data_IF_661447984288
#
_entry.id   IF_661447984288
#
_cell.length_a   1.000
_cell.length_b   1.000
_cell.length_c   1.000
_cell.angle_alpha   90.00
_cell.angle_beta   90.00
_cell.angle_gamma   90.00
#
_symmetry.space_group_name_H-M   'P 1'
#
loop_
_entity.id
_entity.type
_entity.pdbx_description
1 polymer ?
#
# COMPACT_ATOMS: atom_id res chain seq x y z
N UNK A 1 23.42 21.10 -76.07
CA UNK A 1 24.77 20.89 -76.49
C UNK A 1 25.97 21.10 -75.45
N UNK A 2 26.39 19.98 -75.19
CA UNK A 2 27.57 19.53 -75.00
C UNK A 2 29.21 19.97 -73.73
N UNK A 3 29.33 19.65 -73.10
CA UNK A 3 29.90 18.24 -73.41
C UNK A 3 31.29 18.56 -73.33
N UNK A 4 32.34 18.35 -72.35
CA UNK A 4 33.11 16.48 -72.06
C UNK A 4 34.26 17.36 -70.81
N UNK A 5 34.01 15.98 -69.88
CA UNK A 5 35.22 14.75 -69.67
C UNK A 5 36.64 15.55 -69.68
N UNK A 6 37.45 15.08 -68.70
CA UNK A 6 37.73 13.42 -67.99
C UNK A 6 38.63 13.58 -66.51
N UNK A 7 38.75 12.33 -66.31
CA UNK A 7 39.02 11.17 -65.62
C UNK A 7 39.67 11.17 -64.07
N UNK A 8 38.99 9.44 -64.11
CA UNK A 8 39.42 8.78 -62.69
C UNK A 8 40.40 8.10 -62.73
N UNK A 9 40.79 7.09 -62.25
CA UNK A 9 40.84 5.98 -61.13
C UNK A 9 41.92 5.91 -59.30
N UNK A 10 41.37 5.34 -58.51
CA UNK A 10 40.84 4.26 -58.24
C UNK A 10 40.68 4.03 -56.93
N UNK A 11 39.42 3.30 -56.15
CA UNK A 11 39.84 2.07 -55.13
C UNK A 11 38.84 2.35 -53.87
N UNK A 12 37.97 1.74 -54.36
CA UNK A 12 37.19 0.42 -53.50
C UNK A 12 36.36 1.01 -51.60
N UNK A 13 35.14 0.37 -52.25
CA UNK A 13 33.79 0.41 -51.68
C UNK A 13 33.66 -0.97 -50.41
N UNK A 14 33.06 -1.30 -49.35
CA UNK A 14 31.74 -0.67 -48.94
C UNK A 14 31.37 -1.53 -47.55
N UNK A 15 31.28 -0.99 -46.29
CA UNK A 15 29.71 -1.78 -46.08
C UNK A 15 29.30 -2.61 -44.98
N UNK A 16 28.31 -1.95 -43.67
CA UNK A 16 27.54 -2.63 -42.78
C UNK A 16 27.64 -3.41 -41.74
N UNK A 17 27.61 -3.00 -40.62
CA UNK A 17 26.51 -3.36 -39.45
C UNK A 17 27.25 -4.25 -38.38
N UNK A 18 26.85 -4.44 -37.10
CA UNK A 18 27.57 -5.46 -36.58
C UNK A 18 25.79 -6.19 -35.47
N UNK A 19 25.50 -7.10 -35.88
CA UNK A 19 24.67 -7.80 -35.09
C UNK A 19 25.54 -9.68 -34.59
N UNK A 20 26.24 -9.83 -33.55
CA UNK A 20 25.69 -10.99 -33.51
C UNK A 20 26.03 -11.45 -31.78
N UNK A 21 25.14 -11.92 -31.29
CA UNK A 21 25.16 -13.12 -30.24
C UNK A 21 25.92 -14.13 -30.16
N UNK A 22 26.30 -14.95 -29.12
CA UNK A 22 27.47 -15.94 -28.79
C UNK A 22 26.77 -16.39 -27.89
N UNK A 23 26.32 -17.60 -27.89
CA UNK A 23 26.13 -19.05 -26.81
C UNK A 23 27.89 -20.15 -27.71
N UNK A 24 28.19 -21.00 -26.76
CA UNK A 24 28.64 -22.12 -26.64
C UNK A 24 29.83 -22.07 -26.67
N UNK A 25 30.27 -23.43 -25.98
CA UNK A 25 31.39 -24.43 -25.89
C UNK A 25 32.66 -24.08 -25.55
N UNK A 26 32.96 -24.54 -24.72
CA UNK A 26 33.78 -26.02 -24.45
C UNK A 26 35.26 -26.39 -24.77
N UNK A 27 36.66 -26.37 -23.73
CA UNK A 27 36.94 -27.83 -23.44
C UNK A 27 37.96 -27.83 -22.49
N UNK A 28 38.36 -28.49 -21.70
CA UNK A 28 39.40 -28.74 -20.57
C UNK A 28 40.88 -29.02 -20.66
N UNK A 29 41.86 -29.41 -19.42
CA UNK A 29 42.97 -29.32 -19.09
C UNK A 29 44.24 -28.55 -19.05
N UNK A 30 45.19 -28.80 -18.09
CA UNK A 30 46.03 -29.55 -17.24
C UNK A 30 46.50 -28.66 -16.58
N UNK A 31 47.21 -28.84 -15.03
CA UNK A 31 48.45 -28.78 -14.71
C UNK A 31 48.60 -28.85 -13.16
N UNK A 32 49.57 -29.46 -12.64
CA UNK A 32 49.73 -29.97 -11.51
C UNK A 32 51.32 -29.23 -10.80
N UNK A 33 51.25 -28.86 -9.17
CA UNK A 33 51.88 -29.46 -8.95
C UNK A 33 51.84 -29.43 -7.38
N UNK A 34 52.46 -30.34 -6.45
CA UNK A 34 52.47 -30.36 -5.06
C UNK A 34 53.47 -29.55 -3.69
N UNK A 35 53.25 -29.49 -3.19
CA UNK A 35 54.48 -29.48 -1.92
C UNK A 35 54.07 -29.59 -0.32
N UNK A 36 54.57 -30.33 0.27
CA UNK A 36 54.89 -30.75 1.52
C UNK A 36 55.35 -29.87 2.63
N UNK A 37 55.22 -29.49 3.81
CA UNK A 37 55.85 -29.61 4.89
C UNK A 37 55.45 -29.86 6.40
N UNK A 38 56.29 -30.81 7.32
CA UNK A 38 55.67 -31.18 8.20
C UNK A 38 56.25 -30.48 9.31
N UNK A 39 55.64 -30.60 10.35
CA UNK A 39 55.40 -30.86 12.05
C UNK A 39 55.98 -29.85 12.81
N UNK A 40 55.96 -28.91 13.98
CA UNK A 40 56.46 -29.02 15.33
C UNK A 40 55.58 -29.07 15.92
N UNK A 41 55.69 -29.60 17.22
CA UNK A 41 55.23 -30.24 18.24
C UNK A 41 55.06 -29.32 19.26
N UNK A 42 54.71 -28.94 20.65
CA UNK A 42 54.89 -28.29 21.27
C UNK A 42 53.91 -28.62 22.40
N UNK A 43 54.19 -30.10 23.37
CA UNK A 43 53.27 -30.45 24.27
C UNK A 43 53.57 -29.66 25.73
N UNK A 44 51.98 -29.30 25.99
CA UNK A 44 52.08 -28.97 27.34
C UNK A 44 50.74 -29.29 28.18
N UNK A 45 50.42 -30.38 28.54
CA UNK A 45 49.32 -30.59 29.95
C UNK A 45 48.96 -30.45 30.56
N UNK A 46 47.50 -30.15 30.78
CA UNK A 46 46.32 -30.27 32.02
C UNK A 46 45.61 -29.47 31.99
N UNK A 47 44.45 -30.43 32.22
CA UNK A 47 43.06 -30.32 33.39
C UNK A 47 42.47 -28.68 33.04
N UNK A 48 41.30 -28.94 32.18
CA UNK A 48 39.93 -28.90 32.86
C UNK A 48 38.49 -29.48 31.94
N UNK A 49 38.79 -30.57 31.60
CA UNK A 49 37.92 -31.36 30.43
C UNK A 49 36.74 -32.16 30.94
N UNK A 50 35.77 -30.84 31.82
CA UNK A 50 34.71 -31.59 32.12
C UNK A 50 33.37 -30.31 32.45
N UNK A 51 33.69 -29.34 33.16
CA UNK A 51 33.18 -28.37 33.67
C UNK A 51 32.77 -27.40 31.79
N UNK A 52 33.81 -27.31 31.39
CA UNK A 52 33.52 -26.26 30.01
C UNK A 52 32.79 -26.52 29.23
N UNK A 53 33.03 -28.04 28.56
CA UNK A 53 31.64 -28.96 28.04
C UNK A 53 30.33 -28.80 28.15
N UNK A 54 30.18 -28.65 29.30
CA UNK A 54 29.05 -28.66 29.83
C UNK A 54 28.14 -27.43 29.56
N UNK A 55 28.85 -26.11 29.89
CA UNK A 55 28.64 -24.55 29.69
C UNK A 55 28.66 -24.37 28.13
N UNK A 56 29.27 -24.77 27.28
CA UNK A 56 29.19 -25.00 25.71
C UNK A 56 27.85 -25.04 25.61
N UNK A 57 27.79 -26.68 25.93
CA UNK A 57 26.66 -27.10 25.78
C UNK A 57 25.27 -26.89 26.18
N UNK A 58 25.33 -26.17 27.43
CA UNK A 58 24.02 -25.59 27.79
C UNK A 58 23.66 -24.16 27.09
N UNK A 59 24.75 -23.24 26.63
CA UNK A 59 24.77 -22.22 25.90
C UNK A 59 24.51 -22.81 24.39
N UNK A 60 24.86 -23.77 23.40
CA UNK A 60 23.93 -23.70 22.32
C UNK A 60 23.03 -24.65 22.50
N UNK A 61 22.39 -24.92 23.55
CA UNK A 61 20.95 -25.69 23.89
C UNK A 61 20.04 -24.16 24.03
N UNK A 62 20.29 -23.12 24.97
CA UNK A 62 20.11 -21.70 25.19
C UNK A 62 20.02 -20.83 23.74
N UNK A 63 20.93 -21.29 22.72
CA UNK A 63 21.06 -20.35 21.63
C UNK A 63 20.42 -21.33 20.51
N UNK A 64 20.16 -22.58 20.50
CA UNK A 64 19.11 -23.07 19.60
C UNK A 64 17.84 -23.27 19.72
N UNK A 65 17.26 -22.69 21.34
CA UNK A 65 16.01 -22.57 21.64
C UNK A 65 15.65 -21.16 21.31
N UNK A 66 16.45 -20.14 20.45
CA UNK A 66 16.07 -18.56 19.89
C UNK A 66 15.46 -18.98 18.32
N UNK A 67 15.97 -19.64 18.00
CA UNK A 67 15.38 -19.96 16.33
C UNK A 67 14.83 -20.98 15.61
N UNK A 68 13.76 -21.62 16.57
CA UNK A 68 13.11 -22.90 16.24
C UNK A 68 11.62 -22.29 15.48
N UNK A 69 11.72 -20.99 14.39
CA UNK A 69 10.13 -21.10 13.72
C UNK A 69 10.77 -20.57 12.36
N UNK A 70 10.67 -21.63 11.52
CA UNK A 70 11.01 -21.11 9.87
C UNK A 70 9.54 -20.53 9.82
N UNK A 71 10.05 -19.28 9.20
CA UNK A 71 9.05 -18.45 8.60
C UNK A 71 7.90 -19.38 7.96
N UNK A 72 6.32 -19.21 7.83
CA UNK A 72 5.73 -19.94 6.87
C UNK A 72 5.22 -18.86 6.18
N UNK A 73 4.76 -19.21 4.47
CA UNK A 73 4.82 -18.39 3.87
C UNK A 73 3.35 -18.11 3.91
N UNK A 74 2.24 -17.30 3.99
CA UNK A 74 0.52 -16.98 4.11
C UNK A 74 0.48 -16.38 2.59
N UNK A 75 -0.52 -16.60 2.02
CA UNK A 75 -1.83 -16.27 1.34
C UNK A 75 -3.01 -16.16 1.38
N UNK A 76 -3.69 -15.14 0.44
CA UNK A 76 -5.23 -14.91 0.08
C UNK A 76 -5.26 -15.34 -0.89
N UNK A 77 -7.04 -15.77 -1.19
CA UNK A 77 -7.16 -15.96 -1.96
C UNK A 77 -6.90 -14.43 -3.40
N UNK A 78 -7.06 -14.92 -4.76
CA UNK A 78 -6.37 -14.28 -5.71
C UNK A 78 -8.38 -13.47 -5.98
N UNK A 79 -8.21 -12.37 -6.91
CA UNK A 79 -8.82 -11.33 -6.83
C UNK A 79 -8.71 -10.32 -7.77
N UNK A 80 -9.43 -10.62 -8.99
CA UNK A 80 -9.12 -9.20 -10.39
C UNK A 80 -10.58 -8.53 -10.72
N UNK A 81 -10.03 -6.97 -9.54
CA UNK A 81 -11.04 -6.18 -9.59
C UNK A 81 -11.19 -5.64 -11.37
N UNK A 82 -10.55 -6.62 -12.59
CA UNK A 82 -11.12 -6.00 -13.90
C UNK A 82 -12.06 -6.84 -14.31
N UNK A 83 -12.50 -8.08 -14.01
CA UNK A 83 -13.04 -8.83 -14.23
C UNK A 83 -14.67 -8.64 -13.66
N UNK A 84 -14.66 -8.01 -11.83
CA UNK A 84 -15.67 -7.95 -11.36
C UNK A 84 -16.23 -7.10 -11.74
N UNK A 85 -17.02 -6.96 -13.09
CA UNK A 85 -18.07 -6.00 -13.38
C UNK A 85 -19.18 -5.41 -12.82
N UNK A 86 -19.46 -4.63 -12.53
CA UNK A 86 -20.73 -4.36 -11.87
C UNK A 86 -22.41 -5.33 -12.33
N UNK A 87 -22.18 -5.98 -13.34
CA UNK A 87 -22.95 -6.67 -14.45
C UNK A 87 -23.46 -8.34 -13.26
N UNK A 88 -22.73 -8.81 -12.35
CA UNK A 88 -23.13 -9.50 -11.69
C UNK A 88 -24.33 -9.52 -10.13
N UNK A 89 -25.33 -9.02 -10.76
CA UNK A 89 -26.68 -9.41 -9.50
C UNK A 89 -25.74 -9.43 -7.77
N UNK A 90 -24.96 -8.71 -7.65
CA UNK A 90 -25.07 -8.38 -6.30
C UNK A 90 -25.15 -6.69 -5.75
N UNK A 91 -26.08 -6.49 -5.41
CA UNK A 91 -26.63 -5.61 -4.39
C UNK A 91 -25.43 -5.66 -3.27
N UNK A 92 -24.97 -4.48 -2.90
CA UNK A 92 -24.06 -4.25 -1.88
C UNK A 92 -24.67 -4.92 -0.74
N UNK A 93 -24.10 -6.37 -0.20
CA UNK A 93 -25.18 -6.79 0.74
C UNK A 93 -25.66 -5.92 2.09
N UNK A 94 -26.54 -5.18 1.78
CA UNK A 94 -26.81 -3.99 2.97
C UNK A 94 -27.78 -4.49 3.70
N UNK A 95 -27.13 -5.03 4.89
CA UNK A 95 -27.58 -5.40 6.18
C UNK A 95 -27.98 -4.29 6.87
N UNK A 96 -29.57 -3.67 6.87
CA UNK A 96 -30.15 -2.81 8.01
C UNK A 96 -29.59 -3.06 8.88
N UNK A 97 -29.54 -1.44 9.01
CA UNK A 97 -28.76 -1.15 10.93
C UNK A 97 -29.00 0.16 11.52
N UNK A 98 -29.74 -0.04 12.80
CA UNK A 98 -29.93 0.94 13.70
C UNK A 98 -29.04 2.28 13.15
N UNK A 99 -29.24 3.54 13.57
CA UNK A 99 -28.02 4.56 13.96
C UNK A 99 -27.45 4.62 15.00
N UNK A 100 -27.78 3.52 16.13
CA UNK A 100 -27.29 3.62 17.42
C UNK A 100 -26.32 2.29 16.95
N UNK A 101 -26.16 1.16 17.02
CA UNK A 101 -25.74 0.29 16.35
C UNK A 101 -24.53 0.36 15.27
N UNK A 102 -24.98 1.30 14.21
CA UNK A 102 -23.76 1.51 13.25
C UNK A 102 -22.83 2.74 14.36
N UNK A 103 -23.10 3.28 15.08
CA UNK A 103 -22.46 4.26 15.53
C UNK A 103 -21.57 3.02 17.05
N UNK A 104 -21.88 2.30 17.91
CA UNK A 104 -21.07 1.28 18.51
C UNK A 104 -20.05 0.95 17.48
N UNK A 105 -21.19 -0.12 16.25
CA UNK A 105 -20.03 -0.78 15.30
C UNK A 105 -18.68 0.11 14.91
N UNK A 106 -19.06 1.36 14.54
CA UNK A 106 -17.75 1.77 13.96
C UNK A 106 -16.73 2.49 14.99
N UNK A 107 -16.79 2.98 16.43
CA UNK A 107 -16.36 2.70 17.31
C UNK A 107 -15.47 1.50 17.90
N UNK A 108 -16.12 0.24 17.51
CA UNK A 108 -15.22 -0.80 17.91
C UNK A 108 -14.14 -1.13 16.60
N UNK A 109 -14.84 -0.82 15.74
CA UNK A 109 -13.92 -0.98 14.64
C UNK A 109 -12.26 0.08 14.38
N UNK A 110 -12.56 1.20 14.88
CA UNK A 110 -12.09 2.47 14.62
C UNK A 110 -10.70 2.09 15.23
N UNK A 111 -10.46 1.35 15.83
CA UNK A 111 -9.07 1.29 16.29
C UNK A 111 -7.95 -0.04 15.98
N UNK A 112 -8.92 -0.82 14.86
CA UNK A 112 -8.42 -1.98 14.12
C UNK A 112 -7.69 -1.50 12.94
N UNK A 113 -6.16 -2.17 12.28
CA UNK A 113 -5.30 -1.95 12.38
C UNK A 113 -6.40 -1.20 10.85
N UNK A 114 -6.93 -2.30 9.78
CA UNK A 114 -7.74 -3.02 8.97
C UNK A 114 -8.68 -2.13 8.76
N UNK A 115 -8.92 -1.25 9.63
CA UNK A 115 -10.50 -0.25 9.28
C UNK A 115 -9.54 1.16 9.79
N UNK A 116 -8.68 1.69 10.28
CA UNK A 116 -8.06 2.69 10.75
C UNK A 116 -7.73 3.72 9.50
N UNK A 117 -7.06 3.25 8.16
CA UNK A 117 -6.82 3.33 7.12
C UNK A 117 -7.71 3.86 5.92
N UNK A 118 -8.59 3.34 6.34
CA UNK A 118 -10.30 3.45 5.51
C UNK A 118 -11.25 4.61 5.30
N UNK A 119 -11.04 5.32 3.95
CA UNK A 119 -12.21 6.24 3.91
C UNK A 119 -13.49 6.03 5.07
N UNK A 120 -14.12 7.52 5.41
CA UNK A 120 -15.72 7.15 5.58
C UNK A 120 -16.66 6.68 4.37
N UNK A 121 -16.32 6.50 3.57
CA UNK A 121 -17.55 6.00 2.59
C UNK A 121 -17.27 4.66 2.53
N UNK A 122 -16.28 4.49 2.42
CA UNK A 122 -15.43 2.70 2.53
C UNK A 122 -16.12 1.92 3.43
N UNK A 123 -15.61 3.06 4.74
CA UNK A 123 -15.75 2.04 5.89
C UNK A 123 -17.39 2.18 6.01
N UNK A 124 -18.16 3.11 5.45
CA UNK A 124 -19.78 3.04 5.52
C UNK A 124 -20.14 1.27 4.73
N UNK A 125 -19.51 1.19 3.53
CA UNK A 125 -19.63 -0.03 2.63
C UNK A 125 -19.73 -1.19 3.22
N UNK A 126 -18.20 -1.45 3.98
CA UNK A 126 -18.10 -2.35 4.94
C UNK A 126 -18.88 -2.87 6.23
N UNK A 127 -19.42 -1.59 6.98
CA UNK A 127 -20.38 -1.53 7.84
C UNK A 127 -21.93 -1.90 7.34
N UNK A 128 -21.93 -1.30 6.40
CA UNK A 128 -23.21 -2.16 5.71
C UNK A 128 -23.55 -3.38 5.16
N UNK A 129 -22.13 -3.77 4.68
CA UNK A 129 -22.21 -5.88 4.30
C UNK A 129 -21.71 -6.33 5.77
N UNK A 130 -21.73 -6.04 6.93
CA UNK A 130 -22.25 -6.55 8.03
C UNK A 130 -23.34 -7.13 8.37
N UNK A 131 -23.18 -8.83 8.65
CA UNK A 131 -24.41 -9.56 9.24
C UNK A 131 -24.84 -9.62 10.54
N UNK A 132 -25.76 -9.85 11.19
CA UNK A 132 -26.11 -10.24 12.59
C UNK A 132 -26.16 -11.50 12.88
N UNK A 133 -25.29 -11.87 13.50
CA UNK A 133 -25.13 -13.48 14.16
C UNK A 133 -25.72 -13.39 15.78
N UNK A 134 -26.63 -13.91 15.66
CA UNK A 134 -27.56 -14.35 17.54
C UNK A 134 -26.31 -15.37 18.16
N UNK A 135 -26.03 -15.27 19.11
CA UNK A 135 -25.73 -16.35 19.83
C UNK A 135 -25.98 -17.07 21.55
N UNK A 136 -26.09 -18.24 21.32
CA UNK A 136 -26.45 -18.21 22.65
C UNK A 136 -25.62 -18.59 23.71
N UNK A 137 -25.28 -18.74 25.13
CA UNK A 137 -24.92 -19.19 25.77
C UNK A 137 -24.31 -20.03 25.99
N UNK A 138 -22.77 -21.12 26.08
CA UNK A 138 -22.14 -21.74 26.19
C UNK A 138 -21.63 -22.57 24.76
N UNK A 139 -22.53 -21.86 23.45
CA UNK A 139 -22.14 -21.63 22.26
C UNK A 139 -20.70 -21.51 22.01
N UNK A 140 -19.79 -22.18 20.89
CA UNK A 140 -18.50 -21.42 20.76
C UNK A 140 -18.52 -21.20 19.27
N UNK A 141 -18.09 -19.69 18.94
CA UNK A 141 -18.28 -18.91 17.63
C UNK A 141 -17.01 -19.40 16.47
N UNK A 142 -15.73 -19.35 17.46
CA UNK A 142 -14.49 -19.89 16.96
C UNK A 142 -13.74 -20.93 17.73
N UNK A 143 -13.03 -21.84 17.02
CA UNK A 143 -12.44 -23.18 17.66
C UNK A 143 -10.93 -22.86 17.35
N UNK A 144 -10.00 -22.79 17.67
CA UNK A 144 -8.55 -23.10 17.81
C UNK A 144 -7.95 -23.88 16.72
N UNK A 145 -7.40 -23.80 15.66
CA UNK A 145 -6.90 -24.74 14.64
C UNK A 145 -8.42 -24.56 13.67
N UNK A 146 -8.86 -24.32 13.39
CA UNK A 146 -10.16 -24.76 12.73
C UNK A 146 -9.53 -23.26 11.54
N UNK A 147 -10.20 -23.40 9.95
CA UNK A 147 -10.06 -22.41 9.35
C UNK A 147 -10.80 -21.11 9.91
N UNK A 148 -10.06 -19.77 9.57
CA UNK A 148 -10.67 -18.36 9.99
C UNK A 148 -11.04 -17.77 8.69
N UNK A 149 -12.09 -17.79 8.35
CA UNK A 149 -12.96 -16.91 7.17
C UNK A 149 -13.59 -15.72 7.80
N UNK A 150 -14.31 -15.75 8.90
CA UNK A 150 -14.82 -14.35 9.11
C UNK A 150 -14.14 -13.55 10.20
N UNK A 151 -14.40 -11.91 10.34
CA UNK A 151 -14.04 -11.29 11.43
C UNK A 151 -15.33 -11.05 12.42
N UNK A 152 -15.09 -11.08 13.69
CA UNK A 152 -15.97 -10.83 14.32
C UNK A 152 -16.17 -9.44 15.56
N UNK A 153 -17.24 -8.63 15.68
CA UNK A 153 -17.44 -7.72 16.13
C UNK A 153 -18.40 -8.03 17.45
N UNK A 154 -18.01 -7.11 18.38
CA UNK A 154 -19.15 -8.03 19.65
C UNK A 154 -20.13 -6.53 19.40
N UNK A 155 -21.76 -6.80 19.64
CA UNK A 155 -22.19 -5.68 20.09
C UNK A 155 -22.92 -5.43 21.31
N UNK A 156 -22.92 -7.13 22.46
CA UNK A 156 -23.47 -7.16 23.24
C UNK A 156 -23.35 -8.75 23.54
N UNK A 157 -23.04 -8.88 25.27
CA UNK A 157 -22.76 -10.20 25.40
C UNK A 157 -21.34 -10.45 26.46
N UNK A 158 -20.87 -11.82 26.72
CA UNK A 158 -19.81 -11.62 27.22
C UNK A 158 -19.17 -13.16 26.65
N UNK A 159 -17.76 -12.76 26.51
CA UNK A 159 -17.58 -13.86 25.31
C UNK A 159 -15.48 -14.40 26.21
N UNK A 160 -15.37 -15.65 25.97
CA UNK A 160 -14.11 -16.32 26.89
C UNK A 160 -13.28 -16.54 25.62
N UNK A 161 -11.81 -16.33 26.34
CA UNK A 161 -11.18 -16.43 25.35
C UNK A 161 -10.24 -17.82 25.88
N UNK A 162 -10.32 -18.89 25.58
CA UNK A 162 -9.41 -20.22 25.45
C UNK A 162 -8.11 -19.77 24.50
N UNK A 163 -7.03 -20.74 24.89
CA UNK A 163 -5.93 -20.93 24.26
C UNK A 163 -5.35 -22.37 25.01
N UNK A 164 -5.17 -22.99 23.97
CA UNK A 164 -4.46 -24.48 24.40
C UNK A 164 -3.02 -23.41 23.48
N UNK A 165 -1.63 -24.11 24.53
CA UNK A 165 -0.41 -24.61 24.22
C UNK A 165 -0.47 -25.63 23.65
N UNK A 166 -0.69 -26.82 23.55
CA UNK A 166 -0.50 -27.96 22.89
C UNK A 166 -0.79 -28.18 21.53
N UNK A 167 -0.16 -28.81 20.01
CA UNK A 167 -0.45 -29.12 18.83
C UNK A 167 -1.83 -29.86 19.08
N UNK A 168 -1.89 -30.48 19.88
CA UNK A 168 -3.70 -31.28 19.88
C UNK A 168 -4.46 -30.62 20.44
N UNK A 169 -4.44 -28.84 20.53
CA UNK A 169 -5.28 -28.16 21.23
C UNK A 169 -6.19 -28.45 22.69
N UNK A 170 -5.35 -29.63 23.59
CA UNK A 170 -5.62 -30.19 24.55
C UNK A 170 -5.78 -28.85 26.03
N UNK A 171 -6.66 -28.95 26.74
CA UNK A 171 -6.56 -28.27 27.96
C UNK A 171 -6.30 -26.61 27.77
N UNK A 172 -7.60 -26.03 27.38
CA UNK A 172 -7.43 -24.91 26.73
C UNK A 172 -7.33 -24.03 28.00
N UNK A 173 -6.71 -23.01 28.21
CA UNK A 173 -6.56 -22.27 29.27
C UNK A 173 -7.42 -21.28 28.92
N UNK A 174 -8.11 -20.56 29.68
CA UNK A 174 -8.90 -18.92 29.80
C UNK A 174 -7.94 -17.74 29.75
N UNK A 175 -7.48 -17.23 28.73
CA UNK A 175 -6.35 -16.64 28.70
C UNK A 175 -7.02 -14.96 29.04
N UNK A 176 -8.78 -14.47 28.59
CA UNK A 176 -9.15 -13.68 28.78
C UNK A 176 -10.69 -13.41 28.27
N UNK A 177 -11.23 -12.21 28.63
CA UNK A 177 -12.86 -12.14 28.10
C UNK A 177 -12.67 -10.71 27.41
N UNK A 178 -14.08 -11.00 26.45
CA UNK A 178 -14.69 -9.79 26.27
C UNK A 178 -15.48 -9.27 27.06
N UNK A 179 -16.09 -8.05 27.08
CA UNK A 179 -17.32 -7.61 28.42
C UNK A 179 -18.08 -6.62 27.57
N UNK A 180 -19.04 -6.38 26.63
CA UNK A 180 -19.77 -6.17 25.60
C UNK A 180 -19.16 -5.25 24.39
N UNK A 181 -17.95 -5.45 24.71
CA UNK A 181 -17.42 -4.75 23.55
C UNK A 181 -15.84 -5.21 22.54
N UNK A 182 -15.68 -4.89 22.06
CA UNK A 182 -13.93 -5.83 21.20
C UNK A 182 -14.73 -6.63 19.74
N UNK A 183 -13.16 -6.92 19.29
CA UNK A 183 -13.66 -7.32 18.48
C UNK A 183 -12.46 -8.84 18.28
N UNK A 184 -12.80 -9.49 17.63
CA UNK A 184 -11.76 -10.67 17.26
C UNK A 184 -11.75 -11.71 15.73
N UNK A 185 -10.80 -12.08 15.80
CA UNK A 185 -10.76 -12.91 14.01
C UNK A 185 -10.32 -11.80 12.98
N UNK A 186 -9.57 -11.02 13.41
CA UNK A 186 -9.16 -9.64 12.40
C UNK A 186 -8.47 -10.34 11.19
N UNK A 187 -7.26 -10.89 11.46
CA UNK A 187 -6.84 -11.75 10.64
C UNK A 187 -7.37 -12.54 9.42
N UNK A 188 -8.24 -13.43 9.53
CA UNK A 188 -8.78 -13.68 9.30
C UNK A 188 -9.11 -13.23 7.85
N UNK A 189 -9.76 -11.45 7.78
CA UNK A 189 -9.96 -10.82 6.73
C UNK A 189 -8.77 -10.75 5.49
N UNK A 190 -7.44 -10.70 6.41
CA UNK A 190 -6.15 -10.98 5.31
C UNK A 190 -5.37 -12.27 4.74
N UNK A 191 -5.14 -12.91 5.47
CA UNK A 191 -5.39 -14.22 4.56
C UNK A 191 -5.56 -15.48 5.77
N UNK A 192 -5.61 -16.74 4.94
CA UNK A 192 -6.25 -17.85 5.21
C UNK A 192 -4.97 -18.26 6.18
N UNK A 193 -5.46 -17.93 7.75
CA UNK A 193 -4.80 -18.86 9.00
C UNK A 193 -5.27 -19.56 9.91
N UNK A 194 -5.09 -20.60 10.44
CA UNK A 194 -6.05 -20.88 11.35
C UNK A 194 -6.14 -20.47 12.72
N UNK A 195 -7.05 -20.26 13.37
CA UNK A 195 -7.63 -19.69 14.35
C UNK A 195 -6.66 -19.53 15.69
N UNK A 196 -5.84 -18.66 16.24
CA UNK A 196 -4.97 -18.84 17.01
C UNK A 196 -5.69 -19.11 18.48
N UNK A 197 -7.18 -19.09 18.57
CA UNK A 197 -7.74 -19.39 20.35
C UNK A 197 -9.32 -19.74 19.55
N UNK A 198 -9.84 -20.26 20.80
CA UNK A 198 -11.19 -20.61 20.79
C UNK A 198 -12.04 -19.69 21.49
N UNK A 199 -13.25 -18.91 21.21
CA UNK A 199 -13.82 -18.03 21.40
C UNK A 199 -15.40 -19.11 22.24
N UNK A 200 -15.87 -18.49 23.33
CA UNK A 200 -16.94 -19.13 23.67
C UNK A 200 -17.82 -18.30 24.32
N UNK A 201 -19.43 -18.18 24.14
CA UNK A 201 -19.97 -17.33 24.87
C UNK A 201 -20.34 -17.44 26.03
N UNK A 202 -20.24 -16.47 27.22
CA UNK A 202 -20.74 -17.13 28.52
C UNK A 202 -22.13 -16.58 28.70
N UNK A 203 -23.01 -15.71 27.62
CA UNK A 203 -24.35 -15.17 28.24
C UNK A 203 -24.47 -15.33 26.60
N UNK A 204 -26.01 -15.43 26.32
CA UNK A 204 -26.50 -14.82 25.18
C UNK A 204 -26.34 -13.39 24.57
N UNK A 205 -26.14 -13.36 23.17
CA UNK A 205 -25.24 -11.93 22.76
C UNK A 205 -25.44 -11.99 21.27
N UNK A 206 -25.41 -10.74 20.71
CA UNK A 206 -25.07 -10.69 19.23
C UNK A 206 -23.66 -10.24 19.09
N UNK A 207 -23.22 -10.48 17.91
CA UNK A 207 -22.19 -10.55 16.81
C UNK A 207 -22.42 -9.55 15.82
N UNK A 208 -21.98 -8.92 15.19
CA UNK A 208 -21.47 -8.41 13.64
C UNK A 208 -20.57 -9.24 13.01
N UNK A 209 -20.61 -9.84 11.81
CA UNK A 209 -19.68 -10.68 11.01
C UNK A 209 -19.21 -10.28 10.01
N UNK A 210 -18.59 -10.23 9.59
CA UNK A 210 -17.70 -10.25 7.96
C UNK A 210 -16.76 -11.03 7.38
N UNK A 211 -17.03 -11.39 6.28
CA UNK A 211 -16.61 -12.05 5.50
C UNK A 211 -15.41 -12.11 5.10
N UNK A 212 -14.15 -12.95 4.92
CA UNK A 212 -12.86 -12.25 4.44
C UNK A 212 -13.17 -11.94 2.82
N UNK A 213 -14.36 -12.58 1.90
CA UNK A 213 -13.85 -12.36 0.19
C UNK A 213 -14.92 -11.08 0.15
N UNK A 214 -16.03 -10.73 1.20
CA UNK A 214 -16.39 -9.46 1.03
C UNK A 214 -15.71 -8.53 1.34
N UNK A 215 -14.85 -8.69 2.93
CA UNK A 215 -13.90 -7.51 2.81
C UNK A 215 -12.58 -7.35 1.81
N UNK A 216 -12.50 -7.96 1.36
CA UNK A 216 -11.44 -8.13 0.03
C UNK A 216 -11.78 -7.51 -0.98
N UNK A 217 -13.15 -7.91 -1.27
CA UNK A 217 -13.45 -7.53 -2.43
C UNK A 217 -13.58 -5.80 -2.50
N UNK A 218 -14.69 -5.39 -1.55
CA UNK A 218 -14.90 -4.06 -1.21
C UNK A 218 -13.45 -3.25 -1.53
N UNK A 219 -12.45 -3.68 -0.29
CA UNK A 219 -11.29 -3.01 -0.25
C UNK A 219 -10.88 -3.29 -1.73
N UNK A 220 -10.41 -3.92 -2.37
CA UNK A 220 -9.33 -4.18 -3.42
C UNK A 220 -10.40 -2.96 -4.35
N UNK A 221 -11.56 -3.68 -4.75
CA UNK A 221 -12.62 -2.37 -5.93
C UNK A 221 -12.58 -1.13 -5.33
N UNK A 222 -12.83 -0.74 -4.22
CA UNK A 222 -12.96 0.36 -4.06
C UNK A 222 -11.37 0.95 -4.24
N UNK A 223 -10.13 0.78 -4.01
CA UNK A 223 -8.66 0.88 -4.43
C UNK A 223 -8.43 0.99 -6.02
N UNK A 224 -8.61 -0.08 -6.71
CA UNK A 224 -8.53 0.37 -7.92
C UNK A 224 -9.94 0.98 -8.94
N UNK A 225 -11.14 1.35 -8.46
CA UNK A 225 -11.71 2.47 -8.93
C UNK A 225 -10.97 3.94 -8.47
N UNK A 226 -10.56 3.56 -7.70
CA UNK A 226 -10.13 5.07 -6.79
C UNK A 226 -8.48 5.66 -7.83
N UNK A 227 -8.07 4.34 -8.49
CA UNK A 227 -6.82 4.63 -8.76
C UNK A 227 -7.03 4.58 -10.47
N UNK A 228 -8.20 4.23 -10.76
CA UNK A 228 -8.70 4.56 -12.35
C UNK A 228 -9.32 5.67 -12.50
N UNK A 229 -10.24 6.30 -11.75
CA UNK A 229 -10.31 7.71 -11.40
C UNK A 229 -9.22 8.69 -11.21
N UNK A 230 -8.50 8.54 -10.86
CA UNK A 230 -7.14 9.21 -10.85
C UNK A 230 -6.67 8.95 -12.12
N UNK A 231 -6.51 8.11 -12.42
CA UNK A 231 -5.44 8.05 -14.06
C UNK A 231 -6.13 8.55 -15.10
N UNK A 232 -7.55 8.50 -15.00
CA UNK A 232 -8.67 8.96 -16.30
C UNK A 232 -8.37 10.76 -15.85
N UNK A 233 -8.57 11.28 -14.76
CA UNK A 233 -8.39 12.59 -14.26
C UNK A 233 -7.25 13.14 -14.50
N UNK A 234 -6.04 12.42 -14.21
CA UNK A 234 -4.57 12.49 -14.68
C UNK A 234 -4.14 13.27 -16.30
N UNK A 235 -5.30 12.47 -17.28
CA UNK A 235 -4.86 12.44 -19.12
C UNK A 235 -6.01 13.59 -19.25
N UNK A 236 -6.98 14.37 -18.01
CA UNK A 236 -7.58 15.91 -18.33
C UNK A 236 -6.19 17.25 -17.76
N UNK A 237 -5.79 16.87 -16.84
CA UNK A 237 -4.61 17.84 -16.52
C UNK A 237 -3.42 17.74 -17.67
N UNK A 238 -3.25 19.48 -18.10
CA UNK A 238 -2.54 19.55 -19.35
C UNK A 238 -1.17 19.44 -19.26
N UNK A 239 -0.69 19.65 -17.94
CA UNK A 239 0.72 19.23 -17.71
C UNK A 239 1.60 17.96 -17.76
N UNK A 240 -0.09 16.73 -17.45
CA UNK A 240 0.47 15.85 -17.37
C UNK A 240 0.02 14.67 -18.84
N UNK A 241 -0.10 15.21 -19.62
CA UNK A 241 -0.80 14.68 -21.14
C UNK A 241 0.21 13.95 -21.66
N UNK A 242 1.26 14.10 -21.29
CA UNK A 242 2.67 13.73 -22.24
C UNK A 242 3.36 12.01 -21.18
N UNK A 243 2.43 11.85 -19.77
CA UNK A 243 2.78 10.63 -18.88
C UNK A 243 2.82 9.42 -19.95
N UNK A 244 3.39 8.54 -19.48
CA UNK A 244 2.74 6.79 -20.26
C UNK A 244 1.90 6.25 -19.22
N UNK A 245 1.44 5.49 -19.37
CA UNK A 245 0.60 5.21 -18.37
C UNK A 245 0.78 4.08 -17.11
N UNK A 246 1.84 3.82 -17.24
CA UNK A 246 3.30 3.62 -15.95
C UNK A 246 3.42 4.37 -15.35
N UNK A 247 3.77 5.74 -16.08
CA UNK A 247 4.74 6.84 -15.17
C UNK A 247 2.90 7.57 -14.44
N UNK A 248 2.17 7.54 -15.03
CA UNK A 248 0.37 8.18 -14.81
C UNK A 248 -0.17 7.36 -13.37
N UNK A 249 -0.17 6.28 -13.51
CA UNK A 249 -0.40 5.55 -12.47
C UNK A 249 0.63 5.55 -11.33
N UNK A 250 1.88 5.59 -11.59
CA UNK A 250 2.40 5.63 -10.40
C UNK A 250 2.10 7.16 -9.69
N UNK A 251 2.23 8.13 -10.48
CA UNK A 251 1.06 9.27 -9.44
C UNK A 251 -0.23 9.02 -9.00
N UNK A 252 -0.86 8.50 -9.90
CA UNK A 252 -2.55 8.10 -8.96
C UNK A 252 -2.27 7.59 -7.99
N UNK A 253 -1.05 6.39 -7.70
CA UNK A 253 -0.96 6.59 -6.30
C UNK A 253 -0.34 6.64 -5.45
N UNK A 254 0.66 8.03 -5.88
CA UNK A 254 0.83 8.98 -4.82
C UNK A 254 0.35 10.29 -4.12
N UNK A 255 -0.92 10.26 -5.09
CA UNK A 255 -2.16 11.37 -4.87
C UNK A 255 -2.56 11.28 -4.06
N UNK A 256 -2.90 12.44 -3.33
CA UNK A 256 -3.75 12.74 -1.83
C UNK A 256 -5.05 13.16 -2.04
N UNK A 257 -6.29 13.06 -1.71
CA UNK A 257 -7.30 13.94 -1.84
C UNK A 257 -7.38 14.77 -0.57
N UNK A 258 -8.00 15.69 -0.93
CA UNK A 258 -7.98 17.35 0.07
C UNK A 258 -9.09 18.26 -0.64
N UNK A 259 -9.98 18.33 0.40
CA UNK A 259 -11.28 18.92 -0.34
C UNK A 259 -11.18 20.08 0.73
N UNK A 260 -11.98 21.60 0.00
CA UNK A 260 -11.61 22.94 0.74
C UNK A 260 -13.18 23.56 0.72
N UNK A 261 -13.70 23.90 1.50
CA UNK A 261 -15.25 24.93 1.60
C UNK A 261 -14.92 26.75 0.88
N UNK A 262 -16.10 26.61 0.43
CA UNK A 262 -15.62 27.80 0.10
C UNK A 262 -14.99 29.23 0.83
N UNK A 263 -14.69 30.27 0.20
CA UNK A 263 -13.35 31.16 0.23
C UNK A 263 -12.42 30.58 1.70
N UNK A 264 -12.00 29.21 1.75
CA UNK A 264 -11.05 28.97 2.38
C UNK A 264 -10.07 29.16 1.46
N UNK A 265 -8.70 29.32 2.09
CA UNK A 265 -7.14 29.52 1.70
C UNK A 265 -6.35 28.30 1.64
N UNK A 266 -5.90 27.79 0.58
CA UNK A 266 -5.62 26.46 0.43
C UNK A 266 -3.92 26.19 0.03
N UNK A 267 -3.78 27.70 -0.21
CA UNK A 267 -2.16 28.32 -0.23
C UNK A 267 -2.22 29.87 0.03
N UNK A 268 -1.17 30.36 0.53
CA UNK A 268 -0.91 31.93 1.20
C UNK A 268 0.40 32.26 0.27
N UNK A 269 0.35 33.30 -0.06
CA UNK A 269 1.82 33.87 -0.71
C UNK A 269 2.54 34.27 0.57
N UNK A 270 3.75 33.70 -0.01
CA UNK A 270 4.61 33.94 0.94
C UNK A 270 5.27 32.43 1.88
N UNK A 271 4.08 31.73 2.19
CA UNK A 271 4.30 30.39 2.98
C UNK A 271 5.34 29.44 2.12
N UNK A 272 5.92 28.95 2.59
CA UNK A 272 6.38 27.90 2.24
C UNK A 272 5.74 26.56 1.48
N UNK A 273 6.35 26.16 0.51
CA UNK A 273 5.47 24.92 -0.11
C UNK A 273 5.84 23.77 -0.87
N UNK A 274 5.69 22.49 0.27
CA UNK A 274 5.49 21.43 0.14
C UNK A 274 4.71 20.59 -0.91
N UNK A 275 3.67 20.88 -1.11
CA UNK A 275 2.97 19.85 -2.36
C UNK A 275 2.48 21.35 -3.50
N UNK A 276 2.35 20.06 -4.65
CA UNK A 276 1.56 20.88 -5.95
C UNK A 276 -0.32 20.13 -5.71
N UNK A 277 -0.94 21.29 -6.02
CA UNK A 277 -2.45 20.44 -6.55
C UNK A 277 -2.86 20.96 -7.80
N UNK A 278 -3.73 19.69 -8.02
CA UNK A 278 -4.73 19.35 -9.42
C UNK A 278 -5.99 19.77 -8.86
N UNK A 279 -7.09 20.19 -9.55
CA UNK A 279 -8.18 20.61 -9.34
C UNK A 279 -9.17 19.51 -9.82
N UNK A 280 -9.88 18.65 -9.01
CA UNK A 280 -10.89 17.62 -9.71
C UNK A 280 -11.93 18.03 -10.20
N UNK A 281 -12.35 18.69 -9.12
CA UNK A 281 -13.77 19.46 -9.15
C UNK A 281 -13.95 20.59 -8.22
N UNK A 282 -14.86 21.60 -8.95
CA UNK A 282 -14.75 22.83 -8.51
C UNK A 282 -13.70 24.32 -8.80
N UNK A 283 -14.00 25.32 -8.26
CA UNK A 283 -12.88 26.12 -9.05
C UNK A 283 -12.48 27.35 -8.23
N UNK A 284 -11.33 27.72 -8.34
CA UNK A 284 -10.25 28.30 -7.20
C UNK A 284 -9.44 29.64 -7.96
N UNK A 285 -9.19 30.75 -7.02
CA UNK A 285 -9.36 32.22 -7.55
C UNK A 285 -7.42 31.95 -6.81
N UNK A 286 -7.07 32.61 -7.81
CA UNK A 286 -5.45 33.17 -7.55
C UNK A 286 -5.52 34.47 -7.41
N UNK A 287 -4.99 35.02 -6.08
CA UNK A 287 -4.61 36.42 -5.76
C UNK A 287 -3.47 36.27 -5.97
N UNK A 288 -2.57 37.77 -6.11
CA UNK A 288 -1.24 37.95 -6.26
C UNK A 288 -1.12 39.52 -5.19
N UNK A 289 -0.71 39.50 -4.29
CA UNK A 289 -0.50 40.82 -3.47
C UNK A 289 -1.88 41.66 -3.49
N UNK A 290 -2.63 40.25 -2.98
CA UNK A 290 -4.24 40.55 -2.34
C UNK A 290 -5.07 41.12 -3.62
N UNK A 291 -4.43 41.08 -5.18
CA UNK A 291 -5.24 41.36 -6.40
C UNK A 291 -5.50 40.43 -6.53
N UNK A 292 -6.87 39.88 -7.45
CA UNK A 292 -7.38 38.74 -7.98
C UNK A 292 -6.25 38.92 -9.65
N UNK A 293 -6.38 37.85 -9.47
CA UNK A 293 -4.97 37.44 -11.25
C UNK A 293 -6.07 36.64 -12.08
N UNK A 294 -6.49 35.60 -11.69
CA UNK A 294 -7.20 34.30 -12.60
C UNK A 294 -7.81 33.22 -11.48
N UNK A 295 -9.05 32.81 -11.93
CA UNK A 295 -9.90 31.29 -12.05
C UNK A 295 -9.23 30.41 -12.93
N UNK A 296 -9.29 29.40 -11.97
CA UNK A 296 -8.95 27.79 -12.13
C UNK A 296 -9.84 27.10 -11.89
N UNK A 297 -10.05 26.19 -13.31
CA UNK A 297 -10.91 25.19 -13.26
C UNK A 297 -10.74 23.70 -13.19
N UNK A 298 -11.71 22.73 -13.19
CA UNK A 298 -11.36 21.46 -13.62
C UNK A 298 -10.16 21.05 -14.26
N UNK A 299 -9.36 20.55 -13.60
CA UNK A 299 -8.31 19.82 -14.78
C UNK A 299 -6.81 20.73 -15.07
N UNK A 300 -7.04 22.38 -14.18
CA UNK A 300 -5.76 22.59 -13.80
C UNK A 300 -4.95 22.21 -12.65
N UNK A 301 -4.07 23.02 -12.35
CA UNK A 301 -3.31 22.45 -11.49
C UNK A 301 -2.47 24.22 -10.84
N UNK A 302 -1.98 24.13 -9.76
CA UNK A 302 -1.11 24.99 -9.10
C UNK A 302 -0.18 24.85 -7.86
N UNK A 303 0.83 25.66 -7.58
CA UNK A 303 1.76 25.33 -6.36
C UNK A 303 2.55 24.91 -6.96
N UNK A 304 3.49 24.16 -8.18
CA UNK A 304 4.26 24.19 -8.80
C UNK A 304 5.60 25.22 -8.53
N UNK A 305 5.50 26.08 -8.76
CA UNK A 305 6.68 27.07 -8.47
C UNK A 305 7.34 27.06 -7.35
N UNK A 306 6.89 26.74 -6.27
CA UNK A 306 7.61 26.60 -5.13
C UNK A 306 8.21 25.19 -4.79
N UNK A 307 8.26 24.19 -5.91
CA UNK A 307 8.52 22.89 -6.48
C UNK A 307 9.89 23.12 -7.00
N UNK A 308 9.69 24.28 -8.07
CA UNK A 308 10.57 24.39 -9.25
C UNK A 308 11.92 25.24 -8.76
N UNK A 309 11.87 26.05 -8.41
CA UNK A 309 12.44 27.09 -7.45
C UNK A 309 13.01 27.07 -6.25
N UNK A 310 12.71 26.09 -5.34
CA UNK A 310 12.23 26.39 -4.03
C UNK A 310 12.42 27.63 -3.51
N UNK A 311 11.12 28.73 -3.65
CA UNK A 311 10.96 29.76 -3.52
C UNK A 311 9.92 29.79 -2.63
N UNK A 312 9.33 30.50 -1.70
CA UNK A 312 7.75 30.84 -1.17
C UNK A 312 7.06 30.90 -2.51
N UNK A 313 5.68 30.61 -1.60
CA UNK A 313 4.62 30.70 -2.64
C UNK A 313 4.22 32.35 -3.03
N UNK A 314 4.47 31.45 -4.17
CA UNK A 314 4.36 33.40 -5.06
C UNK A 314 3.20 33.90 -5.20
N UNK A 315 1.70 33.05 -4.81
CA UNK A 315 0.30 33.64 -4.76
C UNK A 315 -0.50 33.42 -3.66
N UNK A 316 -1.56 33.53 -3.26
CA UNK A 316 -2.50 33.03 -2.24
C UNK A 316 -3.82 32.12 -3.51
N UNK A 317 -4.51 31.15 -3.06
CA UNK A 317 -5.27 30.35 -3.56
C UNK A 317 -6.25 29.98 -2.69
N UNK A 318 -7.65 30.54 -3.31
CA UNK A 318 -8.50 30.57 -2.87
C UNK A 318 -9.73 29.57 -3.16
N UNK A 319 -10.85 28.61 -2.23
CA UNK A 319 -11.46 28.35 -3.13
C UNK A 319 -12.89 29.15 -3.77
N UNK A 320 -12.87 28.95 -4.55
CA UNK A 320 -14.35 29.84 -5.18
C UNK A 320 -15.38 29.36 -5.10
N UNK A 321 -15.63 27.48 -5.15
CA UNK A 321 -16.78 27.09 -5.46
C UNK A 321 -16.93 26.79 -3.97
N UNK A 322 -18.51 26.29 -3.59
CA UNK A 322 -19.15 25.46 -2.37
C UNK A 322 -18.66 24.40 -1.84
N UNK A 323 -17.42 23.93 -2.76
CA UNK A 323 -17.18 22.69 -2.52
C UNK A 323 -15.92 22.61 -3.45
N UNK A 324 -14.66 22.64 -3.07
CA UNK A 324 -13.62 22.14 -3.72
C UNK A 324 -12.59 21.11 -3.64
N UNK A 325 -12.38 20.17 -4.66
CA UNK A 325 -11.79 19.21 -4.25
C UNK A 325 -10.54 18.86 -5.25
N UNK A 326 -9.48 18.79 -4.69
CA UNK A 326 -8.37 18.43 -4.93
C UNK A 326 -7.55 17.06 -4.94
N UNK A 327 -6.57 17.02 -5.84
CA UNK A 327 -5.70 15.94 -5.67
C UNK A 327 -4.25 16.34 -5.32
N UNK A 328 -3.59 16.08 -3.95
CA UNK A 328 -2.04 16.86 -3.55
C UNK A 328 -1.09 15.97 -3.88
N UNK A 329 0.19 16.46 -4.25
CA UNK A 329 0.93 15.68 -4.43
C UNK A 329 2.53 16.30 -3.58
N UNK A 330 3.39 15.57 -3.11
CA UNK A 330 4.28 16.25 -1.93
C UNK A 330 5.70 16.56 -2.89
N UNK A 331 6.13 16.81 -3.21
CA UNK A 331 7.72 17.48 -3.72
C UNK A 331 8.42 16.44 -3.87
N UNK A 332 8.87 16.10 -2.89
CA UNK A 332 9.54 14.52 -2.67
C UNK A 332 9.19 13.45 -3.64
N UNK A 333 7.50 12.78 -3.52
CA UNK A 333 7.18 12.31 -4.37
C UNK A 333 6.91 12.42 -5.53
N UNK A 334 6.59 13.37 -5.99
CA UNK A 334 7.22 14.39 -7.47
C UNK A 334 8.33 14.08 -8.05
N UNK A 335 9.17 14.15 -7.64
CA UNK A 335 10.42 14.54 -8.42
C UNK A 335 11.27 12.80 -8.21
N UNK A 336 11.26 12.06 -7.07
CA UNK A 336 10.97 10.36 -7.44
C UNK A 336 10.56 10.05 -8.64
N UNK A 337 9.13 10.19 -8.25
CA UNK A 337 8.50 9.71 -9.10
C UNK A 337 8.31 9.73 -10.80
N UNK A 338 8.95 11.52 -11.00
CA UNK A 338 8.39 12.36 -12.37
C UNK A 338 9.75 12.79 -12.56
N UNK A 339 10.68 12.76 -11.99
CA UNK A 339 12.08 13.12 -12.47
C UNK A 339 12.15 14.00 -13.76
N UNK A 340 12.04 12.59 -14.93
CA UNK A 340 12.17 13.27 -16.76
C UNK A 340 10.81 14.58 -16.50
N UNK A 341 9.57 14.39 -15.77
CA UNK A 341 8.48 15.50 -15.98
C UNK A 341 9.03 17.09 -15.59
N UNK A 342 9.95 17.14 -14.75
CA UNK A 342 10.40 18.23 -14.12
C UNK A 342 10.99 19.42 -15.58
N UNK A 343 11.73 18.89 -16.53
CA UNK A 343 11.54 19.72 -17.56
C UNK A 343 10.48 20.28 -18.55
N UNK A 344 9.13 19.43 -18.21
CA UNK A 344 8.06 19.55 -18.94
C UNK A 344 7.28 20.77 -17.94
N UNK A 345 7.49 20.43 -17.07
CA UNK A 345 6.91 21.86 -15.96
C UNK A 345 7.36 23.12 -16.24
N UNK A 346 9.53 23.26 -16.19
CA UNK A 346 9.80 24.19 -16.71
C UNK A 346 9.63 25.38 -17.69
N UNK A 347 9.64 24.31 -18.57
CA UNK A 347 8.81 25.01 -19.91
C UNK A 347 7.59 25.11 -20.25
N UNK A 348 6.83 24.41 -19.48
CA UNK A 348 5.41 25.33 -19.01
C UNK A 348 5.21 26.41 -18.13
N UNK A 349 6.36 26.34 -17.17
CA UNK A 349 6.54 27.49 -16.38
C UNK A 349 6.83 29.24 -16.72
N UNK A 350 7.58 28.84 -17.36
CA UNK A 350 8.40 30.10 -18.55
C UNK A 350 7.56 30.72 -19.32
N UNK A 351 5.97 30.35 -19.88
CA UNK A 351 4.89 31.02 -20.22
C UNK A 351 4.29 31.71 -19.14
N UNK A 352 4.18 31.49 -17.68
CA UNK A 352 3.55 32.12 -16.86
C UNK A 352 4.52 33.25 -16.25
N UNK A 353 5.89 32.95 -16.25
CA UNK A 353 6.86 34.38 -15.86
C UNK A 353 6.78 35.55 -17.09
N UNK A 354 6.41 34.71 -18.22
CA UNK A 354 6.38 36.26 -19.28
C UNK A 354 5.32 36.84 -19.19
N UNK A 355 4.35 37.33 -18.72
CA UNK A 355 2.84 37.69 -18.71
C UNK A 355 3.13 39.52 -17.91
#
# INVERSE_FOLDING_TARGET
MTSTDTNNPSNISNDRTPSISTEDKIERESKSSEEEDEDDEDDDEKNNTLDDLADEELMRRQYVKKNEFRRVSVAAERYNPEEDTDSDNEQSLVYQKTPEQRQRLKEAVCHNLLFRTLEAKQMDQILDAMWEKNVKKGETIIKQGDGGDNFYVIDNGIYEIYVSKQEDFRDPIKVGEYNQTGSFGELALMYNQPRSATIISSTDGILWVMGRQTFRKLVLKHAFRKRQMYENFLREVDILQSLTDYERSNVADALIPVEYDEKEIIIRQGDEGDRMFFIEDGECDIEMNGIFHKRLNKGHYFGELALLNHEPRSATVIAASTKVKLASLEVESFERLLGPCMDLIHRNTSKYLKK
#
